data_IF_388490750723
#
_entry.id   IF_388490750723
#
_cell.length_a   1.000
_cell.length_b   1.000
_cell.length_c   1.000
_cell.angle_alpha   90.00
_cell.angle_beta   90.00
_cell.angle_gamma   90.00
#
_symmetry.space_group_name_H-M   'P 1'
#
loop_
_entity.id
_entity.type
_entity.pdbx_description
1 polymer ?
#
# COMPACT_ATOMS: atom_id res chain seq x y z
N UNK A 1 -63.10 -22.89 -1.24
CA UNK A 1 -62.55 -23.43 -2.44
C UNK A 1 -61.97 -21.89 -2.86
N UNK A 2 -62.72 -21.18 -2.85
CA UNK A 2 -62.20 -19.78 -3.35
C UNK A 2 -60.70 -19.36 -3.19
N UNK A 3 -60.81 -19.04 -1.27
CA UNK A 3 -59.80 -18.61 -0.47
C UNK A 3 -58.50 -19.60 -0.79
N UNK A 4 -58.15 -20.55 -1.01
CA UNK A 4 -56.76 -21.26 -1.16
C UNK A 4 -56.51 -20.51 -2.67
N UNK A 5 -57.40 -19.92 -3.77
CA UNK A 5 -56.94 -20.19 -5.10
C UNK A 5 -56.30 -18.29 -4.35
N UNK A 6 -56.82 -17.27 -3.87
CA UNK A 6 -56.77 -16.32 -3.93
C UNK A 6 -55.07 -16.40 -2.88
N UNK A 7 -54.99 -16.79 -2.14
CA UNK A 7 -53.70 -17.21 -1.16
C UNK A 7 -52.52 -17.86 -1.79
N UNK A 8 -52.81 -18.20 -3.13
CA UNK A 8 -51.57 -18.94 -4.25
C UNK A 8 -51.33 -17.71 -5.06
N UNK A 9 -52.22 -16.92 -5.43
CA UNK A 9 -52.17 -15.82 -5.93
C UNK A 9 -51.26 -14.67 -5.66
N UNK A 10 -51.85 -14.30 -4.23
CA UNK A 10 -50.79 -13.80 -3.59
C UNK A 10 -49.14 -13.64 -2.88
N UNK A 11 -49.42 -15.16 -2.94
CA UNK A 11 -47.71 -15.36 -2.91
C UNK A 11 -46.51 -15.49 -4.25
N UNK A 12 -47.77 -15.87 -5.37
CA UNK A 12 -46.86 -15.54 -6.35
C UNK A 12 -46.49 -14.46 -6.82
N UNK A 13 -47.22 -13.61 -6.42
CA UNK A 13 -47.01 -12.37 -6.67
C UNK A 13 -46.00 -11.38 -5.72
N UNK A 14 -45.57 -12.26 -4.63
CA UNK A 14 -44.99 -11.38 -4.02
C UNK A 14 -43.43 -12.25 -4.00
N UNK A 15 -43.41 -13.32 -4.83
CA UNK A 15 -42.07 -14.49 -5.44
C UNK A 15 -41.80 -13.58 -6.65
N UNK A 16 -42.63 -12.96 -7.49
CA UNK A 16 -42.30 -11.61 -8.23
C UNK A 16 -41.61 -10.76 -8.19
N UNK A 17 -42.08 -10.00 -7.69
CA UNK A 17 -41.76 -8.86 -6.75
C UNK A 17 -40.50 -9.04 -6.48
N UNK A 18 -39.66 -10.45 -5.28
CA UNK A 18 -39.02 -10.78 -4.49
C UNK A 18 -37.70 -11.24 -5.66
N UNK A 19 -37.81 -11.94 -6.60
CA UNK A 19 -36.77 -12.17 -7.55
C UNK A 19 -36.44 -10.85 -8.49
N UNK A 20 -37.40 -9.80 -8.66
CA UNK A 20 -37.35 -8.05 -9.12
C UNK A 20 -35.85 -7.94 -8.32
N UNK A 21 -36.48 -7.75 -6.83
CA UNK A 21 -35.59 -7.00 -6.07
C UNK A 21 -34.56 -7.62 -5.81
N UNK A 22 -34.33 -8.77 -5.97
CA UNK A 22 -32.86 -9.53 -5.96
C UNK A 22 -31.83 -9.18 -7.32
N UNK A 23 -32.73 -9.14 -8.11
CA UNK A 23 -32.22 -9.25 -9.71
C UNK A 23 -31.51 -7.77 -9.68
N UNK A 24 -32.22 -6.39 -9.60
CA UNK A 24 -31.41 -5.18 -9.25
C UNK A 24 -30.38 -5.18 -8.20
N UNK A 25 -30.44 -5.91 -6.84
CA UNK A 25 -29.65 -5.60 -5.63
C UNK A 25 -28.18 -6.47 -6.32
N UNK A 26 -28.65 -7.56 -7.16
CA UNK A 26 -27.53 -7.93 -7.82
C UNK A 26 -26.55 -7.60 -8.52
N UNK A 27 -27.14 -6.55 -9.28
CA UNK A 27 -26.55 -6.13 -10.44
C UNK A 27 -25.67 -4.61 -9.79
N UNK A 28 -26.10 -4.22 -8.55
CA UNK A 28 -25.93 -3.01 -8.16
C UNK A 28 -24.61 -3.27 -7.65
N UNK A 29 -24.74 -4.60 -6.06
CA UNK A 29 -23.68 -5.65 -5.77
C UNK A 29 -22.21 -5.53 -7.02
N UNK A 30 -23.23 -5.97 -8.25
CA UNK A 30 -21.60 -6.64 -8.54
C UNK A 30 -20.86 -4.95 -9.50
N UNK A 31 -21.69 -4.00 -10.10
CA UNK A 31 -21.10 -2.93 -9.85
C UNK A 31 -20.29 -2.28 -8.99
N UNK A 32 -20.88 -2.02 -7.58
CA UNK A 32 -20.02 -1.47 -6.66
C UNK A 32 -18.66 -2.11 -6.24
N UNK A 33 -18.80 -3.58 -6.67
CA UNK A 33 -17.29 -4.44 -6.07
C UNK A 33 -17.04 -4.53 -7.15
N UNK A 34 -17.35 -4.20 -8.57
CA UNK A 34 -16.29 -3.72 -9.48
C UNK A 34 -15.62 -2.35 -8.98
N UNK A 35 -16.19 -1.19 -9.03
CA UNK A 35 -15.63 0.03 -8.41
C UNK A 35 -14.69 0.28 -7.19
N UNK A 36 -14.74 -0.80 -6.16
CA UNK A 36 -14.13 -0.99 -5.27
C UNK A 36 -13.25 -1.87 -5.30
N UNK A 37 -13.49 -2.96 -6.25
CA UNK A 37 -11.79 -3.51 -6.47
C UNK A 37 -11.11 -2.38 -7.48
N UNK A 38 -11.36 -1.85 -8.04
CA UNK A 38 -10.42 -0.90 -8.89
C UNK A 38 -10.18 0.17 -8.18
N UNK A 39 -10.70 0.92 -7.25
CA UNK A 39 -9.90 1.53 -6.30
C UNK A 39 -8.79 0.79 -5.27
N UNK A 40 -9.45 -0.24 -4.87
CA UNK A 40 -8.45 -1.30 -4.02
C UNK A 40 -7.16 -1.68 -4.77
N UNK A 41 -6.95 -1.51 -5.75
CA UNK A 41 -5.98 -2.21 -6.77
C UNK A 41 -5.19 -0.97 -6.94
N UNK A 42 -5.51 0.36 -7.22
CA UNK A 42 -4.78 1.59 -7.33
C UNK A 42 -4.29 2.18 -6.24
N UNK A 43 -5.22 1.85 -5.23
CA UNK A 43 -3.90 2.78 -3.52
C UNK A 43 -3.11 1.43 -3.41
N UNK A 44 -3.32 -0.10 -3.55
CA UNK A 44 -2.41 -0.90 -3.11
C UNK A 44 -0.90 -0.39 -3.95
N UNK A 45 -1.69 -0.49 -4.96
CA UNK A 45 0.05 0.25 -5.79
C UNK A 45 0.44 1.60 -5.20
N UNK A 46 0.01 2.27 -4.94
CA UNK A 46 0.39 3.13 -4.78
C UNK A 46 1.24 3.31 -3.37
N UNK A 47 0.66 2.71 -2.18
CA UNK A 47 0.71 2.37 -0.53
C UNK A 47 2.27 1.53 -0.92
N UNK A 48 2.09 0.23 -1.70
CA UNK A 48 3.45 -0.23 -2.15
C UNK A 48 4.77 0.50 -2.49
N UNK A 49 4.32 1.69 -3.58
CA UNK A 49 5.18 2.55 -3.97
C UNK A 49 5.60 3.43 -2.77
N UNK A 50 5.31 4.01 -1.96
CA UNK A 50 5.16 4.59 -0.77
C UNK A 50 6.24 4.08 0.26
N UNK A 51 5.62 2.58 0.71
CA UNK A 51 6.50 1.77 1.18
C UNK A 51 8.02 1.63 0.63
N UNK A 52 7.92 1.26 -0.14
CA UNK A 52 9.69 1.20 -1.27
C UNK A 52 9.92 2.35 -1.01
N UNK A 53 9.59 3.59 -1.22
CA UNK A 53 10.19 4.87 -1.41
C UNK A 53 10.93 4.90 0.18
N UNK A 54 10.00 4.94 1.51
CA UNK A 54 9.98 5.13 2.99
C UNK A 54 11.03 3.91 2.96
N UNK A 55 11.22 2.86 2.41
CA UNK A 55 12.47 1.70 2.70
C UNK A 55 13.55 2.62 2.20
N UNK A 56 13.79 2.56 1.10
CA UNK A 56 15.05 3.16 0.43
C UNK A 56 14.94 4.49 1.10
N UNK A 57 14.73 5.51 1.77
CA UNK A 57 14.29 6.70 2.32
C UNK A 57 15.59 6.50 3.69
N UNK A 58 14.24 5.15 4.27
CA UNK A 58 15.61 5.02 5.34
C UNK A 58 16.85 3.91 5.47
N UNK A 59 17.16 3.53 4.69
CA UNK A 59 18.50 2.95 3.89
C UNK A 59 19.32 4.46 3.82
N UNK A 60 19.43 5.23 3.13
CA UNK A 60 19.86 6.19 2.75
C UNK A 60 20.10 7.13 4.02
N UNK A 61 19.40 7.04 4.87
CA UNK A 61 19.60 7.76 6.16
C UNK A 61 20.46 7.38 7.24
N UNK A 62 20.44 5.94 7.23
CA UNK A 62 21.28 5.19 7.93
C UNK A 62 22.49 4.99 7.24
N UNK A 63 22.56 5.00 5.80
CA UNK A 63 23.97 5.10 5.53
C UNK A 63 24.73 6.27 5.71
N UNK A 64 24.29 7.29 5.45
CA UNK A 64 24.23 8.85 6.09
C UNK A 64 24.81 9.12 7.38
N UNK A 65 23.86 8.39 8.24
CA UNK A 65 24.47 8.13 9.57
C UNK A 65 25.52 7.55 10.36
N UNK A 66 25.62 5.93 9.28
CA UNK A 66 26.84 5.47 9.64
C UNK A 66 28.51 5.85 9.33
N UNK A 67 27.94 6.82 8.22
CA UNK A 67 29.01 7.36 8.25
C UNK A 67 29.73 8.53 8.92
N UNK A 68 28.45 9.10 9.26
CA UNK A 68 29.05 10.65 10.10
C UNK A 68 29.30 9.69 11.57
N UNK A 69 28.90 8.61 11.78
CA UNK A 69 29.04 7.76 12.97
C UNK A 69 30.57 7.44 12.85
N UNK A 70 30.57 6.69 12.01
CA UNK A 70 32.20 5.86 11.53
C UNK A 70 33.09 7.12 11.21
N UNK A 71 33.00 8.34 10.71
CA UNK A 71 33.98 9.49 10.86
C UNK A 71 34.13 9.93 12.60
N UNK A 72 33.14 10.27 13.19
CA UNK A 72 33.30 10.52 14.90
C UNK A 72 33.87 9.41 15.44
N UNK A 73 34.11 8.05 15.12
CA UNK A 73 34.69 7.10 16.17
C UNK A 73 35.87 7.26 15.25
N UNK A 74 36.32 7.62 13.97
CA UNK A 74 37.61 7.40 13.86
C UNK A 74 38.55 8.72 14.50
N UNK A 75 38.11 9.67 13.95
CA UNK A 75 38.24 11.25 15.27
C UNK A 75 38.48 10.93 16.40
N UNK A 76 37.43 10.35 16.77
CA UNK A 76 37.80 10.72 18.74
C UNK A 76 38.28 9.36 19.14
N UNK A 77 38.08 7.99 18.97
CA UNK A 77 38.39 6.40 19.28
C UNK A 77 39.82 6.04 18.78
N UNK A 78 39.87 6.30 17.61
CA UNK A 78 41.20 6.22 16.79
C UNK A 78 42.18 6.70 16.47
N UNK A 79 41.82 8.30 16.89
CA UNK A 79 42.63 9.24 16.80
C UNK A 79 43.32 9.86 15.48
N UNK A 80 42.16 9.34 14.53
CA UNK A 80 43.03 9.49 13.04
C UNK A 80 42.61 10.86 12.43
N UNK A 81 43.89 11.37 12.07
CA UNK A 81 43.48 12.74 11.83
C UNK A 81 43.84 12.95 9.85
N UNK A 82 43.17 13.84 9.60
CA UNK A 82 43.77 14.23 7.75
C UNK A 82 45.23 14.19 7.66
N UNK A 83 45.74 13.38 6.78
CA UNK A 83 47.29 13.88 6.51
C UNK A 83 46.91 15.12 6.09
N UNK A 84 48.32 15.88 6.72
CA UNK A 84 48.54 17.87 6.14
C UNK A 84 48.30 17.27 4.39
N UNK A 85 47.93 18.63 3.58
CA UNK A 85 48.13 18.47 2.45
C UNK A 85 49.92 18.38 1.59
N UNK A 86 50.66 19.02 2.86
CA UNK A 86 52.17 18.09 2.04
C UNK A 86 52.69 16.82 2.50
N UNK A 87 51.81 15.75 2.74
CA UNK A 87 52.04 14.12 2.93
C UNK A 87 51.27 14.06 1.97
N UNK A 88 50.70 14.54 0.91
CA UNK A 88 50.36 14.05 -0.64
C UNK A 88 50.98 13.85 -1.68
N UNK A 89 52.52 15.07 -1.62
CA UNK A 89 53.25 14.86 -2.59
C UNK A 89 53.98 13.52 -3.07
N UNK A 90 54.02 12.88 -1.74
CA UNK A 90 55.06 11.40 -1.28
C UNK A 90 54.25 10.40 -2.01
N UNK A 91 52.77 10.69 -2.40
CA UNK A 91 52.38 9.21 -2.64
C UNK A 91 51.74 9.69 -4.06
N UNK A 92 52.30 10.09 -4.98
CA UNK A 92 52.36 9.95 -6.40
C UNK A 92 53.65 8.85 -6.64
N UNK A 93 53.36 7.59 -7.12
CA UNK A 93 53.66 6.68 -8.14
C UNK A 93 53.52 6.67 -9.27
#
# INVERSE_FOLDING_TARGET
MLAIFQKRIIVNFILIISIILLSILSIHWHHEMYLLHKTEKTLKIENEKINALNRQLMMEYSEIQSGVTVYQKSKDELLMFVPLESDWEEVTI
#
